data_IF_944966714565
#
_entry.id   IF_944966714565
#
_cell.length_a   1.000
_cell.length_b   1.000
_cell.length_c   1.000
_cell.angle_alpha   90.00
_cell.angle_beta   90.00
_cell.angle_gamma   90.00
#
_symmetry.space_group_name_H-M   'P 1'
#
loop_
_entity.id
_entity.type
_entity.pdbx_description
1 polymer ?
#
# COMPACT_ATOMS: atom_id res chain seq x y z
N UNK A 1 11.46 -11.89 27.94
CA UNK A 1 10.96 -10.76 28.07
C UNK A 1 11.27 -10.82 26.46
N UNK A 2 9.68 -10.37 26.18
CA UNK A 2 9.11 -10.04 24.96
C UNK A 2 9.79 -8.67 24.46
N UNK A 3 11.39 -9.26 23.53
CA UNK A 3 11.44 -7.24 22.98
C UNK A 3 10.62 -6.76 22.19
N UNK A 4 10.32 -5.51 22.56
CA UNK A 4 9.53 -4.84 21.48
C UNK A 4 10.11 -4.36 20.28
N UNK A 5 9.56 -4.41 19.15
CA UNK A 5 10.38 -3.86 18.23
C UNK A 5 10.88 -2.59 18.02
N UNK A 6 10.25 -1.60 18.72
CA UNK A 6 11.00 -0.24 19.46
C UNK A 6 12.12 -0.64 20.29
N UNK A 7 12.51 -1.61 20.83
CA UNK A 7 13.87 -1.58 21.52
C UNK A 7 14.75 -1.95 20.68
N UNK A 8 14.28 -3.11 19.83
CA UNK A 8 15.27 -3.68 18.33
C UNK A 8 15.66 -2.67 17.91
N UNK A 9 14.75 -1.89 17.22
CA UNK A 9 15.24 -0.75 16.52
C UNK A 9 16.21 0.18 16.76
N UNK A 10 16.26 0.57 18.34
CA UNK A 10 16.97 1.73 18.72
C UNK A 10 18.10 1.51 19.12
N UNK A 11 17.86 -0.25 19.40
CA UNK A 11 19.45 -0.88 20.12
C UNK A 11 20.95 -0.67 18.75
N UNK A 12 19.98 -1.26 17.70
CA UNK A 12 20.26 -1.32 15.87
C UNK A 12 21.06 0.24 15.96
N UNK A 13 19.94 1.45 15.61
CA UNK A 13 20.83 2.45 15.59
C UNK A 13 22.19 2.69 16.60
N UNK A 14 22.07 2.59 17.46
CA UNK A 14 23.39 2.92 18.28
C UNK A 14 24.72 2.12 17.50
N UNK A 15 24.59 1.20 16.78
CA UNK A 15 25.55 0.70 15.89
C UNK A 15 25.68 0.92 15.03
N UNK A 16 25.29 2.30 14.09
CA UNK A 16 25.55 3.06 12.80
C UNK A 16 24.58 2.45 12.24
N UNK A 17 23.56 1.93 12.47
CA UNK A 17 22.30 0.79 10.99
C UNK A 17 21.44 1.80 10.69
N UNK A 18 21.08 1.37 9.54
CA UNK A 18 20.30 2.58 9.79
C UNK A 18 19.07 2.00 8.23
N UNK A 19 17.97 2.21 8.02
CA UNK A 19 16.35 1.68 7.29
C UNK A 19 17.28 1.72 5.64
N UNK A 20 16.64 0.97 5.20
CA UNK A 20 16.36 1.36 3.45
C UNK A 20 16.49 2.11 3.02
N UNK A 21 15.50 2.88 3.45
CA UNK A 21 15.37 3.99 2.70
C UNK A 21 16.39 5.58 2.70
N UNK A 22 17.11 5.25 3.89
CA UNK A 22 18.21 5.83 4.57
C UNK A 22 19.82 5.45 3.67
N UNK A 23 19.63 4.48 3.49
CA UNK A 23 20.67 3.77 2.38
C UNK A 23 19.95 4.33 0.82
N UNK A 24 19.27 4.59 0.53
CA UNK A 24 18.49 4.87 -0.93
C UNK A 24 18.80 6.10 -0.94
N UNK A 25 18.82 6.60 -0.30
CA UNK A 25 19.41 8.02 -0.23
C UNK A 25 20.54 8.37 -0.34
N UNK A 26 21.39 7.73 0.07
CA UNK A 26 22.82 7.24 0.18
C UNK A 26 23.31 6.90 -1.49
N UNK A 27 22.63 5.74 -2.02
CA UNK A 27 22.45 5.59 -3.57
C UNK A 27 22.32 7.03 -4.70
N UNK A 28 21.24 7.61 -4.15
CA UNK A 28 20.68 8.94 -4.74
C UNK A 28 21.61 9.72 -5.28
N UNK A 29 22.65 10.26 -3.64
CA UNK A 29 23.67 11.13 -3.63
C UNK A 29 24.80 10.53 -4.24
N UNK A 30 24.77 9.25 -4.71
CA UNK A 30 26.35 9.01 -5.23
C UNK A 30 26.84 9.38 -6.58
N UNK A 31 27.91 9.63 -6.91
CA UNK A 31 28.39 9.85 -8.31
C UNK A 31 28.59 8.72 -9.57
N UNK A 32 28.79 7.43 -8.91
CA UNK A 32 28.63 6.41 -9.35
C UNK A 32 27.80 5.91 -9.87
N UNK A 33 27.35 5.65 -11.33
CA UNK A 33 26.62 5.60 -12.67
C UNK A 33 25.99 3.89 -11.69
N UNK A 34 26.44 3.12 -11.32
CA UNK A 34 25.93 1.61 -10.61
C UNK A 34 25.12 1.94 -9.61
N UNK A 35 25.23 2.75 -8.71
CA UNK A 35 24.77 3.67 -7.31
C UNK A 35 23.39 3.78 -7.43
N UNK A 36 23.70 4.56 -9.02
CA UNK A 36 22.32 5.33 -9.14
C UNK A 36 21.26 4.94 -10.24
N UNK A 37 22.03 3.68 -10.65
CA UNK A 37 20.61 2.91 -10.90
C UNK A 37 20.35 1.97 -10.45
N UNK A 38 21.14 1.16 -9.19
CA UNK A 38 20.42 0.58 -8.63
C UNK A 38 19.06 1.60 -7.50
N UNK A 39 19.22 2.59 -6.99
CA UNK A 39 18.98 3.83 -6.34
C UNK A 39 17.40 3.31 -7.43
N UNK A 40 17.43 3.95 -8.33
CA UNK A 40 16.07 4.05 -9.38
C UNK A 40 15.50 2.74 -9.21
N UNK A 41 16.07 2.07 -9.67
CA UNK A 41 15.53 -0.10 -9.94
C UNK A 41 14.72 -0.21 -8.18
N UNK A 42 15.23 0.19 -6.90
CA UNK A 42 14.81 -0.06 -5.45
C UNK A 42 13.20 1.16 -5.39
N UNK A 43 13.90 2.44 -6.23
CA UNK A 43 12.55 3.00 -5.95
C UNK A 43 11.37 2.79 -6.34
N UNK A 44 11.91 2.13 -7.97
CA UNK A 44 10.38 1.83 -8.96
C UNK A 44 10.06 0.49 -8.19
N UNK A 45 10.46 -0.26 -7.65
CA UNK A 45 10.29 -1.25 -6.67
C UNK A 45 8.80 -0.62 -5.87
N UNK A 46 9.89 -0.06 -4.67
CA UNK A 46 8.07 0.22 -3.82
C UNK A 46 7.32 0.97 -4.38
N UNK A 47 7.66 2.09 -5.43
CA UNK A 47 6.52 2.71 -6.15
C UNK A 47 5.29 1.71 -6.31
N UNK A 48 6.20 0.34 -7.64
CA UNK A 48 4.95 -0.58 -8.09
C UNK A 48 4.08 -1.39 -7.19
N UNK A 49 5.43 -1.73 -6.07
CA UNK A 49 4.32 -2.29 -4.54
C UNK A 49 3.32 -1.55 -4.05
N UNK A 50 3.79 -0.26 -3.84
CA UNK A 50 2.63 0.75 -3.10
C UNK A 50 1.64 1.01 -4.24
N UNK A 51 1.58 0.61 -5.46
CA UNK A 51 0.64 0.66 -6.66
C UNK A 51 -0.46 -0.02 -6.49
N UNK A 52 0.23 -1.18 -6.21
CA UNK A 52 -0.81 -2.54 -6.50
C UNK A 52 -1.18 -2.99 -5.19
N UNK A 53 -0.96 -2.61 -3.88
CA UNK A 53 -1.37 -2.35 -2.82
C UNK A 53 -2.87 -1.29 -2.61
N UNK A 54 -2.24 -0.40 -3.36
CA UNK A 54 -3.54 0.45 -3.40
C UNK A 54 -4.53 0.45 -4.30
N UNK A 55 -4.01 -0.56 -5.12
CA UNK A 55 -5.01 -0.81 -6.54
C UNK A 55 -6.32 -1.89 -5.56
N UNK A 56 -5.28 -2.96 -4.99
CA UNK A 56 -6.28 -3.98 -4.05
C UNK A 56 -7.30 -3.45 -3.49
N UNK A 57 -7.08 -2.19 -2.56
CA UNK A 57 -7.92 -1.07 -1.96
C UNK A 57 -9.09 -0.62 -2.97
N UNK A 58 -8.70 0.21 -3.95
CA UNK A 58 -9.71 0.30 -4.79
C UNK A 58 -10.72 -0.26 -5.75
N UNK A 59 -10.50 -1.45 -5.89
CA UNK A 59 -11.12 -2.67 -6.59
C UNK A 59 -11.68 -3.36 -5.27
N UNK A 60 -10.98 -2.94 -3.77
CA UNK A 60 -12.47 -3.62 -2.72
C UNK A 60 -13.62 -2.17 -2.54
N UNK A 61 -13.07 -1.41 -2.80
CA UNK A 61 -13.96 -0.26 -2.47
C UNK A 61 -15.26 0.02 -4.06
N UNK A 62 -14.71 -0.63 -5.02
CA UNK A 62 -15.58 -0.44 -6.14
C UNK A 62 -16.61 -1.40 -6.08
N UNK A 63 -15.94 -2.62 -5.57
CA UNK A 63 -17.10 -4.06 -4.88
C UNK A 63 -18.16 -2.79 -4.10
N UNK A 64 -17.18 -2.72 -2.71
CA UNK A 64 -18.43 -2.14 -1.66
C UNK A 64 -19.11 -1.21 -1.93
N UNK A 65 -18.88 -0.37 -3.03
CA UNK A 65 -19.61 0.61 -3.99
C UNK A 65 -20.60 0.20 -4.26
N UNK A 66 -21.18 -1.16 -4.58
CA UNK A 66 -22.45 -1.18 -5.24
C UNK A 66 -23.48 -2.12 -4.14
N UNK A 67 -22.47 -2.16 -2.64
CA UNK A 67 -23.21 -3.53 -1.85
C UNK A 67 -23.71 -2.36 -0.53
N UNK A 68 -23.19 -1.55 -0.67
CA UNK A 68 -23.11 -0.85 0.63
C UNK A 68 -23.50 1.08 1.31
N UNK A 69 -24.10 1.39 1.89
CA UNK A 69 -24.29 2.96 1.95
C UNK A 69 -22.78 3.63 1.91
N UNK A 70 -22.76 5.11 1.71
CA UNK A 70 -21.81 5.86 1.68
C UNK A 70 -21.17 5.47 2.87
N UNK A 71 -22.03 6.41 4.17
CA UNK A 71 -21.75 6.21 5.21
C UNK A 71 -20.70 4.93 5.84
N UNK A 72 -21.28 3.49 5.35
CA UNK A 72 -20.55 2.26 5.80
C UNK A 72 -19.00 2.60 4.80
N UNK A 73 -18.72 2.79 3.47
CA UNK A 73 -17.88 3.24 3.17
C UNK A 73 -16.56 4.27 3.47
N UNK A 74 -17.46 5.38 4.19
CA UNK A 74 -16.51 6.40 4.73
C UNK A 74 -16.28 5.75 6.14
N UNK A 75 -16.98 4.91 7.01
CA UNK A 75 -16.40 4.38 7.99
C UNK A 75 -15.73 3.61 8.02
N UNK A 76 -15.12 2.91 7.16
CA UNK A 76 -14.56 1.44 6.68
C UNK A 76 -12.90 2.33 6.32
N UNK A 77 -13.27 3.67 5.45
CA UNK A 77 -11.93 4.19 5.48
C UNK A 77 -11.19 4.95 6.24
N UNK A 78 -12.34 5.41 7.30
CA UNK A 78 -11.49 6.15 8.58
C UNK A 78 -11.34 5.54 9.53
N UNK A 79 -11.77 3.66 9.58
CA UNK A 79 -11.25 2.60 10.24
C UNK A 79 -9.68 2.64 9.78
N UNK A 80 -9.68 2.66 8.46
CA UNK A 80 -7.87 2.06 7.73
C UNK A 80 -7.52 3.31 7.62
N UNK A 81 -7.55 4.40 7.75
CA UNK A 81 -6.87 5.65 8.32
C UNK A 81 -6.48 5.32 9.80
N UNK A 82 -7.51 5.34 10.36
CA UNK A 82 -6.65 5.12 11.94
C UNK A 82 -6.04 3.34 12.49
N UNK A 83 -6.57 2.62 11.79
CA UNK A 83 -5.62 1.65 12.13
C UNK A 83 -4.18 1.76 11.90
N UNK A 84 -4.30 2.22 10.68
CA UNK A 84 -2.42 2.51 9.60
C UNK A 84 -2.07 3.50 10.39
N UNK A 85 -2.62 4.57 11.08
CA UNK A 85 -2.43 5.80 11.96
C UNK A 85 -1.96 5.39 13.49
N UNK A 86 -2.73 4.62 14.29
CA UNK A 86 -2.32 3.95 15.16
C UNK A 86 -0.98 3.08 15.34
N UNK A 87 -1.01 2.16 14.11
CA UNK A 87 0.76 1.41 13.87
C UNK A 87 1.57 2.12 12.98
N UNK A 88 1.37 3.87 12.97
CA UNK A 88 2.71 4.67 12.35
C UNK A 88 3.26 4.44 13.23
N UNK A 89 4.21 3.51 13.79
CA UNK A 89 5.37 3.44 14.86
C UNK A 89 6.75 4.27 14.08
N UNK A 90 7.31 5.13 15.02
CA UNK A 90 8.25 6.52 14.67
C UNK A 90 9.24 6.35 13.66
N UNK A 91 9.65 7.55 13.15
CA UNK A 91 10.86 7.26 12.36
C UNK A 91 10.91 6.98 10.72
N UNK A 92 10.57 7.74 9.41
CA UNK A 92 10.26 7.39 8.18
C UNK A 92 9.29 6.41 7.76
N UNK A 93 7.98 7.33 8.41
CA UNK A 93 6.73 7.27 7.81
C UNK A 93 6.44 7.03 6.03
N UNK A 94 7.32 7.13 5.32
CA UNK A 94 7.25 6.97 3.98
C UNK A 94 5.94 6.38 3.40
N UNK A 95 6.22 5.13 3.39
CA UNK A 95 4.94 4.25 2.58
C UNK A 95 3.46 4.35 3.61
N UNK A 96 3.21 4.51 4.89
CA UNK A 96 2.56 4.69 5.39
C UNK A 96 1.81 6.37 4.88
N UNK A 97 2.86 7.46 5.35
CA UNK A 97 2.03 8.72 4.96
C UNK A 97 1.51 8.67 3.55
N UNK A 98 2.33 8.05 2.40
CA UNK A 98 1.89 7.89 1.04
C UNK A 98 0.39 7.19 1.35
N UNK A 99 0.34 5.86 1.96
CA UNK A 99 -0.60 5.40 1.63
C UNK A 99 -1.91 6.12 2.40
N UNK A 100 -2.04 7.50 3.52
CA UNK A 100 -2.86 7.33 4.14
C UNK A 100 -3.09 8.59 3.05
N UNK A 101 -1.99 9.21 2.47
CA UNK A 101 -2.64 10.44 1.27
C UNK A 101 -3.47 9.53 0.26
N UNK A 102 -3.18 8.37 -0.03
CA UNK A 102 -3.87 7.68 -1.03
C UNK A 102 -5.40 7.36 -0.19
N UNK A 103 -5.45 6.97 0.93
CA UNK A 103 -6.88 6.83 1.51
C UNK A 103 -7.72 8.01 1.92
N UNK A 104 -6.88 9.26 1.80
CA UNK A 104 -7.71 10.50 1.87
C UNK A 104 -8.19 10.89 0.59
N UNK A 105 -7.52 10.78 -0.60
CA UNK A 105 -7.90 10.56 -2.19
C UNK A 105 -9.25 9.66 -2.14
N UNK A 106 -9.37 8.73 -1.69
CA UNK A 106 -10.13 7.92 -2.18
C UNK A 106 -11.69 8.45 -1.27
N UNK A 107 -11.13 8.80 0.35
CA UNK A 107 -12.64 9.65 0.73
C UNK A 107 -12.86 10.90 -0.22
N UNK A 108 -12.13 11.12 -0.71
CA UNK A 108 -12.58 12.68 -0.91
C UNK A 108 -13.74 12.48 -2.16
N UNK A 109 -12.80 11.15 -3.21
CA UNK A 109 -13.38 10.81 -4.66
C UNK A 109 -14.99 9.86 -4.19
N UNK A 110 -15.27 9.42 -3.26
CA UNK A 110 -16.59 8.71 -2.70
C UNK A 110 -17.55 9.65 -2.20
N UNK A 111 -16.88 10.71 -2.05
CA UNK A 111 -17.65 11.95 -0.96
C UNK A 111 -18.50 12.50 -2.16
N UNK A 112 -17.79 12.43 -3.34
CA UNK A 112 -18.36 12.92 -5.06
C UNK A 112 -19.10 12.14 -6.22
N UNK A 113 -18.69 10.83 -5.52
CA UNK A 113 -20.11 10.25 -6.58
C UNK A 113 -21.24 10.18 -6.67
N UNK A 114 -22.13 10.25 -7.44
CA UNK A 114 -23.49 10.38 -7.64
C UNK A 114 -24.64 8.99 -7.25
N UNK A 115 -25.78 8.57 -6.18
CA UNK A 115 -26.13 7.45 -6.06
C UNK A 115 -26.44 6.85 -7.42
N UNK A 116 -26.06 5.30 -7.42
CA UNK A 116 -27.08 4.35 -7.81
C UNK A 116 -28.29 4.42 -6.75
N UNK A 117 -29.04 4.49 -7.32
CA UNK A 117 -30.73 4.09 -6.45
C UNK A 117 -30.81 2.57 -6.66
N UNK A 118 -30.26 1.60 -6.25
CA UNK A 118 -31.12 -0.23 -6.36
C UNK A 118 -31.44 -0.51 -5.00
N UNK A 119 -32.33 -0.72 -4.95
CA UNK A 119 -32.76 -1.50 -4.18
C UNK A 119 -32.46 -3.28 -3.99
N UNK A 120 -32.90 -3.92 -2.96
CA UNK A 120 -32.61 -5.17 -2.88
C UNK A 120 -31.07 -5.72 -2.71
N UNK A 121 -30.54 -6.58 -2.30
CA UNK A 121 -31.42 -7.81 -1.20
C UNK A 121 -30.18 -8.31 0.16
N UNK A 122 -31.27 -7.75 1.50
CA UNK A 122 -30.29 -7.90 2.89
C UNK A 122 -30.29 -9.21 3.16
N UNK A 123 -30.39 -10.09 2.29
CA UNK A 123 -30.48 -11.39 2.92
C UNK A 123 -28.48 -11.89 2.63
N UNK A 124 -28.03 -12.00 1.32
CA UNK A 124 -26.56 -12.08 1.44
C UNK A 124 -25.34 -11.06 1.99
N UNK A 125 -25.84 -10.17 2.68
CA UNK A 125 -25.03 -8.85 3.05
C UNK A 125 -23.93 -9.60 3.95
N UNK A 126 -24.47 -10.32 5.06
CA UNK A 126 -23.26 -10.82 6.55
C UNK A 126 -22.35 -11.89 6.07
N UNK A 127 -22.63 -12.61 4.99
CA UNK A 127 -21.49 -13.66 4.97
C UNK A 127 -20.45 -12.51 4.06
N UNK A 128 -21.27 -12.20 2.98
CA UNK A 128 -20.09 -11.00 2.78
C UNK A 128 -19.14 -9.65 3.34
N UNK A 129 -20.20 -9.28 4.61
CA UNK A 129 -19.33 -8.61 5.64
C UNK A 129 -17.62 -9.38 6.11
N UNK A 130 -17.86 -10.49 6.33
CA UNK A 130 -17.07 -10.96 7.29
C UNK A 130 -15.96 -11.26 5.97
N UNK A 131 -15.84 -11.40 5.10
CA UNK A 131 -14.64 -11.57 4.04
C UNK A 131 -14.67 -10.14 3.74
N UNK A 132 -15.42 -9.51 3.53
CA UNK A 132 -14.79 -8.30 3.08
C UNK A 132 -13.86 -7.23 4.67
N UNK A 133 -14.35 -7.64 5.64
CA UNK A 133 -13.58 -6.62 7.02
C UNK A 133 -12.16 -7.61 6.85
N UNK A 134 -12.26 -9.17 6.40
CA UNK A 134 -10.75 -9.59 6.54
C UNK A 134 -10.04 -8.99 5.12
N UNK A 135 -10.45 -8.63 4.16
CA UNK A 135 -9.33 -8.30 3.07
C UNK A 135 -8.84 -6.96 3.23
N UNK A 136 -9.97 -6.26 4.05
CA UNK A 136 -9.16 -4.43 4.67
C UNK A 136 -8.15 -4.95 5.71
N UNK A 137 -8.20 -5.70 6.22
CA UNK A 137 -6.84 -6.02 7.26
C UNK A 137 -5.30 -6.94 6.74
N UNK A 138 -6.18 -7.89 5.42
CA UNK A 138 -5.10 -8.22 4.53
C UNK A 138 -4.19 -6.99 3.85
N UNK A 139 -4.89 -5.95 3.70
CA UNK A 139 -4.30 -5.20 2.28
C UNK A 139 -3.44 -3.84 4.06
N UNK A 140 -4.21 -3.73 5.01
CA UNK A 140 -3.28 -2.96 5.77
C UNK A 140 -1.91 -4.14 5.92
N UNK A 141 -2.09 -5.08 6.14
CA UNK A 141 -1.03 -6.23 6.84
C UNK A 141 -0.12 -5.58 5.35
N UNK A 142 -0.07 -5.37 4.66
CA UNK A 142 0.76 -5.88 3.28
C UNK A 142 1.34 -4.10 3.13
N UNK A 143 0.48 -2.77 3.48
CA UNK A 143 1.10 -1.89 3.54
C UNK A 143 1.89 -1.74 4.96
N UNK A 144 1.67 -2.49 6.31
CA UNK A 144 2.67 -2.32 7.19
C UNK A 144 4.53 -3.60 6.74
N UNK A 145 3.79 -4.52 5.86
CA UNK A 145 5.28 -5.00 5.39
C UNK A 145 5.78 -4.51 4.41
N UNK A 146 5.26 -3.75 3.51
CA UNK A 146 6.12 -2.73 3.03
C UNK A 146 6.83 -1.89 3.61
N UNK A 147 6.23 -0.87 4.16
CA UNK A 147 6.72 -0.22 5.42
C UNK A 147 8.07 -0.94 5.98
N UNK A 148 7.75 -2.28 6.78
CA UNK A 148 8.78 -2.91 7.76
C UNK A 148 9.81 -3.52 6.79
N UNK A 149 9.66 -3.53 5.29
CA UNK A 149 10.70 -3.71 4.30
C UNK A 149 11.31 -2.95 4.01
N UNK A 150 11.10 -1.48 3.84
CA UNK A 150 12.21 -0.53 3.58
C UNK A 150 12.57 0.39 4.47
N UNK A 151 11.77 0.62 5.82
CA UNK A 151 12.07 1.19 6.60
C UNK A 151 12.51 0.94 7.81
N UNK A 152 12.64 -0.21 8.53
CA UNK A 152 13.07 -1.21 9.70
C UNK A 152 14.30 -2.12 9.40
N UNK A 153 14.84 -2.40 7.79
CA UNK A 153 16.21 -2.70 7.84
C UNK A 153 16.90 -2.31 8.40
N UNK A 154 17.60 -2.77 9.40
CA UNK A 154 18.76 -2.51 10.35
C UNK A 154 19.74 -2.79 10.21
N UNK A 155 20.12 -2.52 8.96
CA UNK A 155 21.74 -2.84 7.94
C UNK A 155 22.65 -1.68 8.45
N UNK A 156 23.46 -2.49 8.41
CA UNK A 156 25.06 -1.33 8.52
C UNK A 156 25.44 -0.47 7.92
N UNK A 157 25.95 0.77 7.91
CA UNK A 157 25.95 2.07 7.15
C UNK A 157 26.94 1.89 6.19
N UNK A 158 28.22 0.23 6.41
CA UNK A 158 28.85 0.35 6.05
C UNK A 158 29.08 -0.96 4.34
N UNK A 159 27.65 -1.48 4.25
CA UNK A 159 27.48 -2.30 3.70
C UNK A 159 27.93 -2.36 2.48
N UNK A 160 28.54 -3.27 1.60
CA UNK A 160 28.31 -3.51 0.01
C UNK A 160 27.25 -3.15 -0.61
N UNK A 161 27.74 -2.43 -2.25
CA UNK A 161 26.82 -2.06 -3.50
C UNK A 161 26.30 -3.62 -3.30
N UNK A 162 27.14 -4.78 -3.76
CA UNK A 162 26.49 -6.36 -4.05
C UNK A 162 26.13 -6.55 -2.58
N UNK A 163 25.79 -6.32 -1.43
CA UNK A 163 24.66 -6.81 -0.66
C UNK A 163 23.50 -5.89 -0.61
N UNK A 164 23.66 -4.62 -0.72
CA UNK A 164 22.38 -3.75 -1.17
C UNK A 164 21.66 -4.59 -2.20
N UNK A 165 22.18 -5.40 -3.01
CA UNK A 165 21.69 -5.48 -4.47
C UNK A 165 20.88 -7.05 -4.03
N UNK A 166 21.72 -7.77 -3.66
CA UNK A 166 21.01 -9.10 -2.68
C UNK A 166 19.97 -8.65 -1.63
N UNK A 167 19.93 -7.61 -1.17
CA UNK A 167 18.64 -7.25 -0.16
C UNK A 167 17.30 -6.53 -1.13
N UNK A 168 17.86 -5.82 -2.01
CA UNK A 168 17.28 -5.96 -2.86
C UNK A 168 16.33 -6.71 -3.73
N UNK A 169 17.09 -7.37 -4.24
CA UNK A 169 16.55 -8.97 -4.37
C UNK A 169 15.87 -9.51 -3.77
N UNK A 170 15.98 -9.82 -2.57
CA UNK A 170 15.39 -10.44 -1.70
C UNK A 170 14.02 -10.42 -1.36
N UNK A 171 14.04 -8.77 -0.92
CA UNK A 171 12.34 -7.91 -0.72
C UNK A 171 11.93 -8.53 -2.52
N UNK A 172 12.63 -8.03 -3.53
CA UNK A 172 11.31 -8.27 -4.01
C UNK A 172 11.02 -9.47 -4.83
N UNK A 173 12.44 -10.16 -4.94
CA UNK A 173 11.77 -11.75 -5.16
C UNK A 173 11.25 -12.73 -4.28
N UNK A 174 11.45 -12.46 -3.00
CA UNK A 174 11.59 -13.30 -1.67
C UNK A 174 10.20 -13.00 -1.19
N UNK A 175 10.33 -11.83 -0.76
CA UNK A 175 9.21 -11.26 0.75
C UNK A 175 8.28 -10.32 -0.45
N UNK A 176 8.27 -10.12 -1.21
CA UNK A 176 6.96 -9.33 -2.21
C UNK A 176 6.42 -9.66 -2.90
N UNK A 177 6.98 -10.47 -4.11
CA UNK A 177 6.91 -11.03 -5.49
C UNK A 177 5.62 -12.08 -5.11
N UNK A 178 5.57 -12.98 -4.70
CA UNK A 178 4.90 -13.84 -4.32
C UNK A 178 3.39 -13.82 -3.46
N UNK A 179 3.35 -12.37 -2.48
CA UNK A 179 2.49 -11.76 -1.47
C UNK A 179 1.43 -11.16 -2.58
N UNK A 180 2.38 -10.35 -3.21
CA UNK A 180 1.96 -9.08 -4.62
C UNK A 180 1.19 -9.76 -5.52
N UNK A 181 1.69 -10.85 -6.63
CA UNK A 181 0.77 -12.28 -6.63
C UNK A 181 -0.48 -12.17 -6.54
N UNK A 182 -0.19 -13.15 -5.56
CA UNK A 182 -1.57 -13.40 -4.39
C UNK A 182 -2.92 -12.46 -4.41
N UNK A 183 -1.85 -11.09 -4.01
CA UNK A 183 -3.31 -10.18 -4.26
C UNK A 183 -3.51 -9.98 -5.09
N UNK A 184 -2.94 -9.55 -6.58
CA UNK A 184 -3.20 -9.51 -7.55
C UNK A 184 -4.40 -10.46 -8.11
N UNK A 185 -4.10 -11.50 -7.89
CA UNK A 185 -5.26 -12.51 -8.11
C UNK A 185 -6.39 -13.02 -7.90
N UNK A 186 -6.35 -12.44 -6.40
CA UNK A 186 -7.59 -12.46 -5.82
C UNK A 186 -8.31 -11.22 -6.04
N UNK A 187 -7.96 -10.27 -5.88
CA UNK A 187 -8.08 -8.81 -6.68
C UNK A 187 -9.10 -9.61 -8.21
N UNK A 188 -8.08 -9.46 -9.16
CA UNK A 188 -8.85 -9.80 -10.18
C UNK A 188 -9.98 -10.84 -10.31
N UNK A 189 -9.70 -12.05 -9.51
CA UNK A 189 -11.09 -12.84 -9.31
C UNK A 189 -12.11 -12.22 -9.10
N UNK A 190 -12.02 -11.48 -8.09
CA UNK A 190 -13.14 -10.63 -7.26
C UNK A 190 -13.60 -9.75 -8.80
N UNK A 191 -13.12 -9.23 -9.30
CA UNK A 191 -13.71 -8.17 -10.16
C UNK A 191 -14.31 -8.89 -11.03
N UNK A 192 -13.80 -9.87 -11.61
CA UNK A 192 -14.40 -10.66 -12.77
C UNK A 192 -15.71 -11.60 -12.41
N UNK A 193 -15.39 -12.15 -11.13
CA UNK A 193 -16.51 -12.51 -10.10
C UNK A 193 -18.20 -11.91 -10.12
N UNK A 194 -17.63 -10.42 -9.53
CA UNK A 194 -19.04 -9.61 -9.83
C UNK A 194 -19.63 -8.64 -10.69
N UNK A 195 -18.51 -8.45 -11.49
CA UNK A 195 -18.93 -7.90 -12.91
C UNK A 195 -19.51 -8.55 -14.33
N UNK A 196 -19.86 -9.67 -14.11
CA UNK A 196 -20.53 -10.62 -14.88
C UNK A 196 -22.20 -9.84 -14.79
N UNK A 197 -22.65 -9.32 -14.27
CA UNK A 197 -24.23 -8.41 -14.03
C UNK A 197 -25.00 -7.80 -14.96
N UNK A 198 -23.98 -6.82 -14.88
CA UNK A 198 -24.66 -5.12 -15.72
C UNK A 198 -24.32 -4.56 -16.55
N UNK A 199 -24.34 -4.43 -17.72
CA UNK A 199 -24.33 -3.66 -18.55
C UNK A 199 -24.12 -2.03 -18.86
N UNK A 200 -24.55 -1.75 -18.04
CA UNK A 200 -25.12 0.09 -18.18
C UNK A 200 -23.86 0.83 -16.95
N UNK A 201 -23.84 0.28 -15.69
CA UNK A 201 -23.28 0.66 -15.07
C UNK A 201 -21.71 0.72 -15.16
N UNK A 202 -20.89 0.02 -16.37
CA UNK A 202 -19.78 -0.55 -16.15
C UNK A 202 -19.12 1.07 -16.91
N UNK A 203 -19.87 2.17 -17.00
CA UNK A 203 -19.01 3.09 -17.22
C UNK A 203 -18.51 3.66 -17.40
N UNK A 204 -19.52 4.47 -15.91
CA UNK A 204 -19.23 5.08 -14.75
C UNK A 204 -18.20 4.93 -13.60
N UNK A 205 -17.87 3.56 -13.55
CA UNK A 205 -17.37 2.46 -12.52
C UNK A 205 -16.00 2.86 -12.88
N UNK A 206 -15.84 2.74 -14.73
CA UNK A 206 -14.40 2.54 -15.17
C UNK A 206 -14.01 4.23 -15.13
N UNK A 207 -14.59 4.64 -15.46
CA UNK A 207 -14.53 6.09 -15.58
C UNK A 207 -13.74 6.60 -14.14
N UNK A 208 -14.98 6.50 -13.09
CA UNK A 208 -14.03 6.48 -11.91
C UNK A 208 -12.85 5.66 -11.18
N UNK A 209 -12.91 4.84 -11.50
CA UNK A 209 -11.39 3.47 -11.29
C UNK A 209 -10.33 4.52 -11.99
N UNK A 210 -10.42 4.38 -13.31
CA UNK A 210 -9.36 5.35 -14.10
C UNK A 210 -9.18 6.44 -13.34
N UNK A 211 -9.63 7.55 -12.76
CA UNK A 211 -9.35 8.73 -12.22
C UNK A 211 -8.85 8.22 -11.19
N UNK A 212 -9.43 7.44 -10.26
CA UNK A 212 -8.80 6.55 -9.01
C UNK A 212 -6.96 6.07 -9.28
N UNK A 213 -6.63 5.22 -10.02
CA UNK A 213 -5.92 5.12 -10.84
C UNK A 213 -4.52 5.63 -10.99
N UNK A 214 -5.09 6.58 -11.79
CA UNK A 214 -4.07 7.87 -12.52
C UNK A 214 -3.73 8.70 -10.74
N UNK A 215 -4.74 9.10 -9.74
CA UNK A 215 -4.21 9.41 -8.61
C UNK A 215 -3.64 8.76 -7.74
N UNK A 216 -3.41 7.48 -7.73
CA UNK A 216 -2.50 6.81 -7.01
C UNK A 216 -1.65 6.81 -7.64
N UNK A 217 -1.53 6.22 -8.86
CA UNK A 217 0.18 6.39 -9.59
C UNK A 217 0.67 7.85 -9.42
N UNK A 218 0.12 8.97 -9.53
CA UNK A 218 0.57 10.24 -9.26
C UNK A 218 1.51 10.08 -7.60
N UNK A 219 0.52 10.00 -6.92
CA UNK A 219 0.72 10.33 -5.41
C UNK A 219 1.79 9.56 -4.84
N UNK A 220 1.99 8.12 -5.45
CA UNK A 220 3.49 7.02 -5.38
C UNK A 220 4.74 7.60 -6.38
N UNK A 221 3.80 8.19 -7.87
CA UNK A 221 5.47 9.01 -8.29
C UNK A 221 6.26 10.08 -7.66
N UNK A 222 5.30 10.51 -6.63
CA UNK A 222 5.56 11.88 -6.14
C UNK A 222 6.17 11.71 -4.54
N UNK A 223 6.68 10.18 -4.09
CA UNK A 223 7.65 9.62 -3.36
C UNK A 223 8.44 10.43 -2.66
N UNK A 224 9.03 11.08 -1.53
CA UNK A 224 9.94 11.74 -1.57
C UNK A 224 10.83 10.87 -0.54
N UNK A 225 11.42 10.61 -0.86
CA UNK A 225 12.71 8.91 -0.28
C UNK A 225 13.48 9.79 0.97
N UNK A 226 13.15 11.30 1.00
CA UNK A 226 14.27 11.99 2.09
C UNK A 226 13.94 12.05 3.49
N UNK A 227 14.47 11.56 4.51
CA UNK A 227 14.02 11.47 5.90
C UNK A 227 13.65 12.46 6.28
N UNK A 228 12.33 12.84 6.70
CA UNK A 228 11.70 13.60 7.38
C UNK A 228 12.29 14.09 8.80
N UNK A 229 12.89 15.21 8.85
CA UNK A 229 13.56 15.12 10.55
C UNK A 229 12.65 15.30 11.19
#
# INVERSE_FOLDING_TARGET
MLMTWKEAAKKCRGKEHGSFIEWMGKLEESEELEKRLLFEMLRTLLIDAGILISSCLIDYLLITLLSADREEMAANLCEVESMIGCLSVEENLIVINTFISMVKLLKRMTSMATKPKTKTDMIKKRDLQIEEENKVHLIIIEVLRLEVAFCYPDLPMTVSNEVCVAMGDHLTVHVMKGKLDILSDETDMLTESELRSDGDNDSARKSFEQVLTVGIQEIWNQLDLKPRT
#
